data_IF_243186074847
#
_entry.id   IF_243186074847
#
_cell.length_a   1.000
_cell.length_b   1.000
_cell.length_c   1.000
_cell.angle_alpha   90.00
_cell.angle_beta   90.00
_cell.angle_gamma   90.00
#
_symmetry.space_group_name_H-M   'P 1'
#
loop_
_entity.id
_entity.type
_entity.pdbx_description
1 polymer ?
#
# COMPACT_ATOMS: atom_id res chain seq x y z
N UNK A 1 14.53 50.32 29.34
CA UNK A 1 13.18 49.25 28.71
C UNK A 1 12.75 49.67 27.60
N UNK A 2 12.78 50.84 26.99
CA UNK A 2 12.17 50.99 25.70
C UNK A 2 13.23 51.03 24.52
N UNK A 3 14.56 50.59 24.88
CA UNK A 3 15.18 50.15 23.88
C UNK A 3 15.27 48.72 23.14
N UNK A 4 15.11 47.82 24.32
CA UNK A 4 15.09 46.68 24.07
C UNK A 4 14.06 46.29 23.55
N UNK A 5 12.81 46.68 23.67
CA UNK A 5 11.45 46.46 22.40
C UNK A 5 11.96 47.16 21.50
N UNK A 6 12.29 47.91 20.63
CA UNK A 6 12.29 48.54 19.71
C UNK A 6 13.99 47.46 18.76
N UNK A 7 14.18 46.66 19.48
CA UNK A 7 15.69 46.03 18.63
C UNK A 7 14.77 44.49 19.03
N UNK A 8 14.03 44.23 19.76
CA UNK A 8 13.02 42.59 19.53
C UNK A 8 11.86 42.78 18.48
N UNK A 9 11.41 44.07 18.13
CA UNK A 9 10.65 44.01 17.19
C UNK A 9 11.02 44.34 15.74
N UNK A 10 11.95 44.51 15.45
CA UNK A 10 13.29 45.04 14.63
C UNK A 10 13.64 43.46 14.20
N UNK A 11 14.08 42.56 15.22
CA UNK A 11 14.40 41.21 15.37
C UNK A 11 12.92 40.05 14.56
N UNK A 12 12.00 40.89 14.88
CA UNK A 12 10.50 39.96 14.27
C UNK A 12 10.51 40.15 13.26
N UNK A 13 10.52 41.28 12.53
CA UNK A 13 10.44 41.83 11.14
C UNK A 13 11.51 41.30 10.28
N UNK A 14 12.83 40.85 10.68
CA UNK A 14 13.60 40.55 10.01
C UNK A 14 13.17 39.07 9.70
N UNK A 15 13.18 38.16 11.19
CA UNK A 15 12.29 36.76 10.80
C UNK A 15 11.32 36.72 9.52
N UNK A 16 9.95 37.47 9.84
CA UNK A 16 8.81 37.49 9.23
C UNK A 16 9.70 37.68 7.54
N UNK A 17 10.29 38.62 7.16
CA UNK A 17 11.03 38.42 5.51
C UNK A 17 11.57 37.38 5.42
N UNK A 18 12.63 36.65 6.08
CA UNK A 18 13.35 35.23 5.67
C UNK A 18 12.21 34.30 5.39
N UNK A 19 11.10 34.20 6.16
CA UNK A 19 10.17 33.07 5.93
C UNK A 19 9.41 33.48 4.87
N UNK A 20 9.03 34.87 4.50
CA UNK A 20 8.61 35.21 3.30
C UNK A 20 9.58 34.70 1.83
N UNK A 21 10.35 34.87 1.82
CA UNK A 21 11.40 34.70 0.70
C UNK A 21 11.59 32.98 0.52
N UNK A 22 11.01 32.22 1.50
CA UNK A 22 11.06 30.62 1.13
C UNK A 22 12.34 30.23 1.64
N UNK A 23 13.38 30.52 2.05
CA UNK A 23 14.44 30.30 2.90
C UNK A 23 13.74 28.44 3.67
N UNK A 24 15.08 28.20 3.46
CA UNK A 24 14.44 26.96 4.61
C UNK A 24 14.76 27.13 6.07
N UNK A 25 14.21 26.32 6.69
CA UNK A 25 14.07 26.85 8.29
C UNK A 25 16.00 26.89 8.84
N UNK A 26 16.32 25.31 8.53
CA UNK A 26 17.46 25.25 8.93
C UNK A 26 18.71 26.66 8.45
N UNK A 27 18.36 27.03 7.65
CA UNK A 27 19.26 28.13 7.09
C UNK A 27 18.73 29.35 7.46
N UNK A 28 17.50 29.62 8.24
CA UNK A 28 17.38 30.90 8.66
C UNK A 28 17.64 30.78 10.36
N UNK A 29 17.47 29.90 11.16
CA UNK A 29 18.29 29.35 12.34
C UNK A 29 20.00 29.74 12.27
N UNK A 30 20.70 28.82 10.96
CA UNK A 30 21.73 29.63 11.34
C UNK A 30 22.74 31.00 11.23
N UNK A 31 21.62 31.72 9.97
CA UNK A 31 21.51 33.38 10.00
C UNK A 31 21.83 33.53 11.02
N UNK A 32 20.79 33.49 12.26
CA UNK A 32 19.99 34.24 12.71
C UNK A 32 20.68 34.08 14.27
N UNK A 33 21.53 32.41 14.20
CA UNK A 33 22.14 31.94 15.28
C UNK A 33 23.95 32.84 15.17
N UNK A 34 24.42 33.11 14.03
CA UNK A 34 25.45 34.03 13.71
C UNK A 34 25.44 35.24 13.95
N UNK A 35 23.77 35.87 13.78
CA UNK A 35 23.50 37.33 14.18
C UNK A 35 23.70 37.24 15.79
N UNK A 36 22.66 36.03 17.12
CA UNK A 36 22.90 36.28 17.88
C UNK A 36 24.21 36.26 18.97
N UNK A 37 25.06 35.52 18.28
CA UNK A 37 26.55 36.01 19.25
C UNK A 37 26.71 37.03 19.68
N UNK A 38 26.47 38.72 18.91
CA UNK A 38 26.84 39.62 19.27
C UNK A 38 26.25 40.39 19.91
N UNK A 39 24.84 39.50 21.09
CA UNK A 39 23.71 40.46 21.68
C UNK A 39 23.38 39.60 22.66
N UNK A 40 23.51 40.01 24.13
CA UNK A 40 22.62 39.44 25.46
C UNK A 40 21.54 39.59 25.21
N UNK A 41 20.22 38.59 24.78
CA UNK A 41 19.76 38.18 25.55
C UNK A 41 19.07 36.72 24.95
N UNK A 42 20.04 35.45 25.67
CA UNK A 42 19.83 34.43 24.35
C UNK A 42 18.84 33.42 24.40
N UNK A 43 18.73 33.77 25.92
CA UNK A 43 17.16 32.41 26.55
C UNK A 43 15.73 32.70 26.04
N UNK A 44 15.49 33.64 26.10
CA UNK A 44 14.38 33.99 25.49
C UNK A 44 14.07 33.70 24.21
N UNK A 45 15.17 34.61 23.49
CA UNK A 45 15.12 34.31 21.48
C UNK A 45 15.18 32.69 21.52
N UNK A 46 15.69 31.95 21.88
CA UNK A 46 16.26 30.74 21.79
C UNK A 46 14.65 30.10 22.23
N UNK A 47 14.02 30.21 23.12
CA UNK A 47 13.02 29.64 23.72
C UNK A 47 11.78 29.77 22.55
N UNK A 48 11.86 31.20 21.85
CA UNK A 48 10.75 31.98 20.91
C UNK A 48 11.28 31.01 19.29
N UNK A 49 12.48 30.81 19.22
CA UNK A 49 12.67 29.87 17.76
C UNK A 49 12.11 28.89 18.28
N UNK A 50 12.42 28.17 19.00
CA UNK A 50 12.02 26.89 19.36
C UNK A 50 10.75 26.70 19.00
N UNK A 51 10.08 27.67 19.80
CA UNK A 51 8.03 27.31 19.55
C UNK A 51 7.54 27.70 18.12
N UNK A 52 8.53 28.58 17.70
CA UNK A 52 8.10 28.79 16.26
C UNK A 52 8.61 27.20 15.36
N UNK A 53 9.89 26.86 15.43
CA UNK A 53 10.34 25.32 15.16
C UNK A 53 8.85 24.40 14.84
N UNK A 54 8.70 24.35 16.43
CA UNK A 54 7.61 23.01 17.00
C UNK A 54 6.52 23.77 16.04
N UNK A 55 5.93 24.65 16.06
CA UNK A 55 4.96 25.18 15.45
C UNK A 55 4.88 24.86 14.08
N UNK A 56 5.66 25.28 13.08
CA UNK A 56 6.07 25.08 12.03
C UNK A 56 6.05 23.27 11.23
N UNK A 57 6.66 22.51 12.01
CA UNK A 57 6.24 21.18 12.44
C UNK A 57 5.96 20.72 12.14
N UNK A 58 4.63 21.35 13.53
CA UNK A 58 3.22 20.72 13.75
C UNK A 58 2.14 21.28 12.63
N UNK A 59 2.37 22.25 11.70
CA UNK A 59 1.34 22.90 10.67
C UNK A 59 1.95 21.80 9.61
N UNK A 60 3.12 21.93 9.30
CA UNK A 60 3.53 20.30 8.00
C UNK A 60 2.89 19.29 8.15
N UNK A 61 3.05 18.65 9.55
CA UNK A 61 2.50 17.79 9.79
C UNK A 61 0.96 17.31 9.69
N UNK A 62 0.29 18.54 10.06
CA UNK A 62 -1.55 18.81 9.66
C UNK A 62 -1.70 19.21 8.25
N UNK A 63 -1.02 19.38 7.34
CA UNK A 63 -0.85 19.98 5.95
C UNK A 63 -0.53 18.29 5.58
N UNK A 64 0.09 17.20 5.83
CA UNK A 64 0.47 16.30 5.58
C UNK A 64 -0.61 15.49 6.00
N UNK A 65 -1.29 15.44 7.14
CA UNK A 65 -2.02 14.57 8.11
C UNK A 65 -3.41 15.15 7.03
N UNK A 66 -3.80 16.78 6.35
CA UNK A 66 -4.95 17.34 5.92
C UNK A 66 -5.00 16.19 4.23
N UNK A 67 -4.16 16.57 3.80
CA UNK A 67 -3.14 15.45 2.03
C UNK A 67 -3.58 14.52 2.08
N UNK A 68 -3.40 13.80 3.41
CA UNK A 68 -3.21 12.34 3.33
C UNK A 68 -5.25 12.18 3.59
N UNK A 69 -5.52 12.69 4.21
CA UNK A 69 -7.53 12.97 4.66
C UNK A 69 -8.03 12.96 3.78
N UNK A 70 -7.62 14.14 2.17
CA UNK A 70 -7.98 14.43 1.28
C UNK A 70 -8.25 13.26 0.21
N UNK A 71 -6.85 12.36 0.58
CA UNK A 71 -6.85 11.27 -0.23
C UNK A 71 -7.25 10.18 -0.05
N UNK A 72 -7.62 9.59 1.80
CA UNK A 72 -8.18 8.35 2.31
C UNK A 72 -9.90 8.69 1.55
N UNK A 73 -10.45 9.85 1.46
CA UNK A 73 -11.82 10.32 1.94
C UNK A 73 -12.16 9.42 0.72
N UNK A 74 -11.70 9.49 -0.90
CA UNK A 74 -11.69 9.20 -2.00
C UNK A 74 -11.48 7.51 -2.31
N UNK A 75 -11.04 7.42 -1.57
CA UNK A 75 -10.33 5.48 -0.98
C UNK A 75 -11.08 4.60 -0.02
N UNK A 76 -11.91 5.82 0.52
CA UNK A 76 -13.11 4.99 1.35
C UNK A 76 -14.09 3.98 0.62
N UNK A 77 -14.03 3.71 -0.53
CA UNK A 77 -14.88 3.40 -1.34
C UNK A 77 -14.99 2.59 -2.34
N UNK A 78 -13.09 2.31 -2.18
CA UNK A 78 -12.80 1.11 -3.50
C UNK A 78 -12.09 -0.01 -3.28
N UNK A 79 -12.88 -0.50 -1.90
CA UNK A 79 -12.43 -1.81 -1.71
C UNK A 79 -13.38 -3.40 -1.44
N UNK A 80 -12.58 -3.72 -1.25
CA UNK A 80 -13.61 -5.32 -1.59
C UNK A 80 -12.85 -6.39 -0.04
N UNK A 81 -14.47 -6.44 0.58
CA UNK A 81 -14.12 -7.25 1.59
C UNK A 81 -13.48 -8.82 1.31
N UNK A 82 -12.37 -9.48 1.63
CA UNK A 82 -11.92 -10.85 1.63
C UNK A 82 -12.71 -11.57 2.65
N UNK A 83 -13.23 -12.62 2.65
CA UNK A 83 -13.88 -13.54 3.54
C UNK A 83 -12.73 -15.04 3.78
N UNK A 84 -11.92 -15.03 4.79
CA UNK A 84 -10.76 -15.65 4.57
C UNK A 84 -11.47 -17.32 5.25
N UNK A 85 -12.65 -17.84 5.86
CA UNK A 85 -13.40 -19.22 6.27
C UNK A 85 -13.38 -19.88 4.82
N UNK A 86 -13.61 -19.62 3.81
CA UNK A 86 -14.06 -19.95 2.75
C UNK A 86 -12.57 -20.42 1.60
N UNK A 87 -12.02 -19.69 1.61
CA UNK A 87 -10.78 -19.03 1.13
C UNK A 87 -9.60 -20.38 1.39
N UNK A 88 -9.79 -20.48 2.69
CA UNK A 88 -8.96 -21.82 3.22
C UNK A 88 -9.40 -23.35 2.54
N UNK A 89 -10.54 -23.23 2.27
CA UNK A 89 -10.79 -24.27 1.82
C UNK A 89 -11.01 -24.89 0.33
N UNK A 90 -9.94 -24.03 -0.23
CA UNK A 90 -10.16 -23.78 -1.63
C UNK A 90 -8.85 -23.81 -2.20
N UNK A 91 -8.04 -25.04 -3.28
CA UNK A 91 -7.03 -24.48 -3.89
C UNK A 91 -7.12 -23.97 -4.55
N UNK A 92 -5.98 -22.98 -4.75
CA UNK A 92 -5.75 -22.53 -6.06
C UNK A 92 -4.41 -22.44 -6.58
N UNK A 93 -4.60 -22.47 -7.89
CA UNK A 93 -2.87 -22.52 -8.82
C UNK A 93 -2.71 -20.65 -8.54
N UNK A 94 -1.41 -20.54 -8.40
CA UNK A 94 -0.88 -19.03 -8.62
C UNK A 94 -1.68 -18.41 -10.12
N UNK A 95 -1.77 -18.94 -11.02
CA UNK A 95 -2.37 -18.17 -12.21
C UNK A 95 -4.13 -17.98 -11.83
N UNK A 96 -4.65 -18.81 -11.49
CA UNK A 96 -6.03 -18.85 -10.86
C UNK A 96 -6.11 -17.70 -9.65
N UNK A 97 -5.50 -17.61 -8.92
CA UNK A 97 -5.48 -16.55 -7.62
C UNK A 97 -5.26 -15.39 -8.01
N UNK A 98 -4.06 -15.15 -9.12
CA UNK A 98 -3.96 -13.67 -9.65
C UNK A 98 -5.36 -13.49 -11.09
N UNK A 99 -6.12 -14.40 -11.49
CA UNK A 99 -6.92 -13.69 -12.14
C UNK A 99 -8.07 -13.88 -11.14
N UNK A 100 -8.45 -14.46 -10.17
CA UNK A 100 -9.45 -14.06 -9.27
C UNK A 100 -9.59 -12.62 -8.81
N UNK A 101 -7.85 -12.66 -8.27
CA UNK A 101 -7.85 -11.09 -7.49
C UNK A 101 -8.03 -10.41 -8.58
N UNK A 102 -7.72 -10.03 -9.41
CA UNK A 102 -8.13 -9.00 -10.99
C UNK A 102 -9.81 -9.26 -10.85
N UNK A 103 -10.55 -9.88 -10.64
CA UNK A 103 -11.77 -9.88 -11.00
C UNK A 103 -12.19 -9.31 -10.56
N UNK A 104 -11.37 -9.03 -9.18
CA UNK A 104 -12.27 -8.44 -8.00
C UNK A 104 -12.46 -6.70 -7.86
N UNK A 105 -10.91 -6.52 -8.98
CA UNK A 105 -10.94 -4.62 -8.85
C UNK A 105 -12.15 -4.54 -9.66
N UNK A 106 -12.72 -5.20 -10.97
CA UNK A 106 -13.96 -4.77 -11.78
C UNK A 106 -15.14 -4.23 -10.67
N UNK A 107 -14.68 -5.52 -9.42
CA UNK A 107 -16.14 -4.86 -8.80
C UNK A 107 -16.78 -3.49 -8.22
N UNK A 108 -17.86 -3.13 -8.38
CA UNK A 108 -18.62 -1.70 -7.87
C UNK A 108 -19.52 -1.96 -6.66
N UNK A 109 -19.40 -0.41 -6.44
CA UNK A 109 -20.55 -0.26 -5.13
C UNK A 109 -22.06 -0.31 -5.26
N UNK A 110 -22.54 -1.09 -4.96
CA UNK A 110 -24.48 -1.29 -4.89
C UNK A 110 -24.37 -2.20 -5.99
N UNK A 111 -23.21 -3.18 -6.98
CA UNK A 111 -23.27 -3.77 -7.96
C UNK A 111 -23.81 -5.15 -7.65
N UNK A 112 -24.17 -5.34 -6.50
CA UNK A 112 -24.81 -6.88 -5.81
C UNK A 112 -23.82 -7.92 -6.63
N UNK A 113 -22.28 -7.41 -6.35
CA UNK A 113 -21.26 -8.10 -6.63
C UNK A 113 -21.18 -8.37 -7.98
N UNK A 114 -21.49 -7.60 -9.08
CA UNK A 114 -21.44 -8.08 -10.43
C UNK A 114 -20.82 -7.00 -10.73
N UNK A 115 -19.34 -7.91 -11.81
CA UNK A 115 -18.16 -7.10 -12.58
C UNK A 115 -18.78 -6.19 -13.63
N UNK A 116 -18.32 -5.09 -13.39
CA UNK A 116 -18.71 -3.70 -13.71
C UNK A 116 -17.35 -3.06 -14.66
N UNK A 117 -18.32 -2.81 -16.09
CA UNK A 117 -17.07 -1.56 -16.53
C UNK A 117 -17.25 -0.75 -16.28
N UNK A 118 -18.19 0.22 -15.88
CA UNK A 118 -18.60 1.70 -14.99
C UNK A 118 -20.20 1.38 -14.63
N UNK A 119 -20.51 2.38 -13.82
CA UNK A 119 -21.15 2.68 -13.24
C UNK A 119 -22.47 2.03 -14.46
N UNK A 120 -23.80 1.45 -13.98
CA UNK A 120 -24.41 0.45 -14.63
C UNK A 120 -24.06 -0.12 -16.18
N UNK A 121 -23.31 -0.52 -16.37
CA UNK A 121 -22.65 -1.62 -17.34
C UNK A 121 -22.16 -2.93 -16.99
N UNK A 122 -22.35 -3.83 -17.04
CA UNK A 122 -22.39 -5.04 -16.44
C UNK A 122 -21.41 -5.38 -17.70
N UNK A 123 -19.93 -5.86 -17.23
CA UNK A 123 -19.11 -6.32 -17.86
C UNK A 123 -19.25 -7.35 -19.04
N UNK A 124 -18.76 -7.20 -20.18
CA UNK A 124 -18.99 -8.26 -21.31
C UNK A 124 -17.33 -9.39 -20.65
N UNK A 125 -17.38 -10.34 -21.62
CA UNK A 125 -16.37 -10.80 -22.13
C UNK A 125 -15.39 -10.45 -22.00
N UNK A 126 -15.05 -9.04 -23.44
CA UNK A 126 -14.60 -8.75 -23.77
C UNK A 126 -13.33 -7.61 -22.92
N UNK A 127 -14.21 -7.23 -21.70
CA UNK A 127 -13.72 -6.56 -20.80
C UNK A 127 -13.21 -7.03 -19.59
N UNK A 128 -13.37 -7.91 -19.55
CA UNK A 128 -12.96 -9.14 -18.16
C UNK A 128 -11.18 -9.89 -18.92
N UNK A 129 -11.40 -9.82 -20.50
CA UNK A 129 -10.30 -10.61 -21.23
C UNK A 129 -9.65 -9.43 -21.15
N UNK A 130 -9.28 -8.18 -21.38
CA UNK A 130 -8.46 -7.08 -20.91
C UNK A 130 -8.32 -6.91 -19.66
N UNK A 131 -9.02 -6.86 -18.61
CA UNK A 131 -8.73 -7.05 -17.11
C UNK A 131 -7.74 -7.86 -16.78
N UNK A 132 -8.14 -9.19 -17.47
CA UNK A 132 -7.06 -10.77 -17.26
C UNK A 132 -6.07 -10.38 -17.70
N UNK A 133 -5.77 -9.50 -18.99
CA UNK A 133 -4.47 -10.25 -20.20
C UNK A 133 -4.56 -11.16 -20.45
N UNK A 134 -5.94 -11.54 -20.97
CA UNK A 134 -5.76 -12.66 -21.58
C UNK A 134 -6.69 -12.64 -23.31
N UNK A 135 -6.80 -13.71 -24.16
CA UNK A 135 -7.88 -13.40 -25.53
C UNK A 135 -8.96 -13.64 -24.59
N UNK A 136 -10.04 -13.37 -25.54
CA UNK A 136 -11.61 -13.52 -25.32
C UNK A 136 -11.73 -15.01 -24.77
N UNK A 137 -11.33 -15.75 -25.38
CA UNK A 137 -11.93 -17.20 -25.12
C UNK A 137 -11.44 -18.01 -24.14
N UNK A 138 -10.27 -17.44 -23.47
CA UNK A 138 -9.40 -18.17 -22.48
C UNK A 138 -10.49 -17.02 -21.73
N UNK A 139 -10.41 -15.73 -21.47
CA UNK A 139 -11.53 -15.26 -20.26
C UNK A 139 -12.70 -15.69 -20.10
N UNK A 140 -13.24 -16.50 -21.25
CA UNK A 140 -14.22 -17.70 -21.24
C UNK A 140 -13.99 -18.31 -20.05
N UNK A 141 -12.81 -19.41 -20.91
CA UNK A 141 -12.91 -20.22 -19.98
C UNK A 141 -12.43 -20.39 -18.27
N UNK A 142 -12.10 -19.12 -18.09
CA UNK A 142 -11.56 -19.00 -16.58
C UNK A 142 -12.99 -18.62 -15.90
N UNK A 143 -13.67 -18.05 -16.35
CA UNK A 143 -15.10 -17.79 -16.00
C UNK A 143 -15.54 -19.14 -16.10
N UNK A 144 -15.76 -20.21 -16.72
CA UNK A 144 -16.40 -21.37 -16.53
C UNK A 144 -15.54 -22.46 -15.53
N UNK A 145 -14.30 -22.09 -15.56
CA UNK A 145 -13.52 -22.73 -14.46
C UNK A 145 -13.69 -22.31 -12.84
N UNK A 146 -14.42 -20.97 -12.75
CA UNK A 146 -14.75 -20.32 -11.70
C UNK A 146 -16.53 -20.79 -10.93
N UNK A 147 -17.06 -20.66 -12.23
CA UNK A 147 -18.32 -20.57 -11.82
C UNK A 147 -19.21 -22.58 -11.00
N UNK A 148 -19.55 -21.57 -10.44
CA UNK A 148 -20.09 -22.45 -9.16
C UNK A 148 -18.94 -22.63 -8.01
N UNK A 149 -18.54 -21.84 -7.79
CA UNK A 149 -17.27 -21.77 -6.92
C UNK A 149 -17.37 -20.58 -6.77
N UNK A 150 -16.08 -19.80 -7.12
CA UNK A 150 -16.12 -18.33 -6.85
C UNK A 150 -16.99 -17.28 -7.53
N UNK A 151 -17.81 -17.49 -8.59
CA UNK A 151 -18.81 -16.85 -9.14
C UNK A 151 -19.94 -17.61 -9.33
N UNK A 152 -21.17 -17.00 -10.08
CA UNK A 152 -22.15 -17.79 -10.68
C UNK A 152 -21.94 -16.76 -12.26
N UNK A 153 -22.53 -17.50 -13.06
CA UNK A 153 -22.62 -17.33 -14.58
C UNK A 153 -24.11 -17.17 -14.83
N UNK A 154 -24.54 -16.00 -15.49
CA UNK A 154 -25.86 -15.95 -15.86
C UNK A 154 -25.79 -15.57 -17.82
N UNK A 155 -26.44 -16.69 -18.37
CA UNK A 155 -26.10 -16.76 -19.59
C UNK A 155 -27.43 -16.62 -20.50
N UNK A 156 -27.51 -15.85 -21.40
CA UNK A 156 -28.55 -14.77 -22.20
C UNK A 156 -28.89 -15.85 -23.47
N UNK A 157 -30.33 -15.84 -23.85
CA UNK A 157 -30.90 -16.91 -24.67
C UNK A 157 -29.67 -16.46 -26.25
N UNK A 158 -28.95 -15.89 -26.60
CA UNK A 158 -27.91 -16.09 -27.56
C UNK A 158 -26.60 -16.94 -26.88
N UNK A 159 -26.56 -17.50 -26.13
CA UNK A 159 -25.72 -18.12 -25.49
C UNK A 159 -24.46 -17.44 -24.79
N UNK A 160 -24.40 -16.18 -24.79
CA UNK A 160 -23.50 -14.83 -24.42
C UNK A 160 -23.33 -15.01 -22.47
N UNK A 161 -22.44 -14.88 -22.18
CA UNK A 161 -22.58 -14.37 -20.98
C UNK A 161 -22.92 -12.95 -20.38
N UNK A 162 -23.77 -12.56 -20.18
CA UNK A 162 -24.87 -11.63 -19.80
C UNK A 162 -24.47 -11.30 -18.64
N UNK A 163 -24.23 -11.61 -17.15
CA UNK A 163 -24.18 -11.12 -15.81
C UNK A 163 -22.67 -12.11 -15.12
N UNK A 164 -21.80 -11.53 -14.58
CA UNK A 164 -21.02 -12.25 -13.83
C UNK A 164 -21.15 -11.94 -12.31
N UNK A 165 -21.62 -12.81 -11.19
CA UNK A 165 -21.70 -12.25 -9.94
C UNK A 165 -20.46 -13.41 -9.40
N UNK A 166 -19.91 -11.98 -8.13
CA UNK A 166 -18.52 -12.74 -7.26
C UNK A 166 -19.54 -13.31 -6.09
N UNK A 167 -19.43 -14.61 -5.50
CA UNK A 167 -20.12 -15.00 -4.62
C UNK A 167 -19.76 -14.12 -2.96
N UNK A 168 -21.21 -13.46 -2.67
CA UNK A 168 -20.91 -13.56 -1.39
C UNK A 168 -20.16 -13.82 -0.12
N UNK A 169 -19.87 -15.03 -0.47
CA UNK A 169 -19.02 -15.75 1.01
C UNK A 169 -17.81 -15.87 0.88
N UNK A 170 -17.06 -15.67 -0.65
CA UNK A 170 -15.70 -15.07 -0.69
C UNK A 170 -15.58 -13.80 -0.63
N UNK A 171 -15.88 -12.73 -1.12
CA UNK A 171 -15.70 -11.56 -1.78
C UNK A 171 -17.21 -10.58 -1.75
N UNK A 172 -17.42 -9.52 -0.97
CA UNK A 172 -18.23 -8.54 -1.31
C UNK A 172 -17.85 -7.02 -1.05
N UNK A 173 -17.92 -6.39 -2.23
CA UNK A 173 -17.85 -4.57 -2.11
C UNK A 173 -18.07 -4.07 -1.02
N UNK A 174 -17.07 -3.00 -0.39
CA UNK A 174 -17.44 -1.89 0.09
C UNK A 174 -18.01 -1.93 1.22
N UNK A 175 -19.32 -2.79 1.91
CA UNK A 175 -19.84 -3.55 2.96
C UNK A 175 -19.37 -4.92 3.45
N UNK A 176 -19.19 -4.40 5.28
CA UNK A 176 -18.26 -6.09 5.72
C UNK A 176 -19.62 -6.13 6.41
N UNK A 177 -20.06 -7.78 6.42
CA UNK A 177 -20.98 -8.72 7.08
C UNK A 177 -20.25 -8.57 8.29
N UNK A 178 -20.68 -7.95 9.67
CA UNK A 178 -20.25 -7.61 11.10
C UNK A 178 -20.20 -9.37 11.51
N UNK A 179 -20.86 -10.34 11.36
CA UNK A 179 -20.97 -11.82 11.49
C UNK A 179 -19.65 -12.77 11.14
N UNK A 180 -18.83 -12.13 10.16
CA UNK A 180 -18.43 -12.51 9.55
C UNK A 180 -16.62 -11.68 10.41
N UNK A 181 -15.69 -12.90 11.46
CA UNK A 181 -14.94 -12.29 12.18
C UNK A 181 -13.57 -12.21 11.64
N UNK A 182 -13.24 -12.71 10.27
CA UNK A 182 -11.51 -13.12 9.97
C UNK A 182 -12.03 -13.35 8.12
N UNK A 183 -11.25 -11.65 7.77
CA UNK A 183 -11.55 -10.99 6.83
C UNK A 183 -10.69 -9.88 6.75
N UNK A 184 -10.17 -9.90 5.35
CA UNK A 184 -9.62 -7.97 4.79
C UNK A 184 -10.39 -7.13 4.10
N UNK A 185 -9.78 -6.17 4.01
CA UNK A 185 -10.14 -5.06 2.86
C UNK A 185 -8.50 -5.21 1.64
N UNK A 186 -8.92 -5.35 0.76
CA UNK A 186 -8.16 -5.54 -0.61
C UNK A 186 -8.65 -3.87 -1.56
N UNK A 187 -7.51 -3.08 -1.34
CA UNK A 187 -8.09 -2.06 -2.02
C UNK A 187 -7.58 -1.83 -3.83
N UNK A 188 -8.48 -2.32 -4.43
CA UNK A 188 -8.84 -2.29 -5.32
C UNK A 188 -7.80 -1.33 -6.63
N UNK A 189 -7.79 -0.27 -6.20
CA UNK A 189 -7.06 0.64 -7.25
C UNK A 189 -5.29 0.54 -7.30
N UNK A 190 -4.93 0.17 -6.33
CA UNK A 190 -3.63 -0.01 -5.83
C UNK A 190 -3.40 -1.57 -6.82
N UNK A 191 -4.06 -2.78 -7.11
CA UNK A 191 -4.05 -3.36 -7.29
C UNK A 191 -3.99 -3.70 -8.95
N UNK A 192 -4.98 -2.56 -9.74
CA UNK A 192 -5.08 -2.35 -11.12
C UNK A 192 -3.76 -1.26 -11.33
N UNK A 193 -3.65 -0.33 -10.12
CA UNK A 193 -2.04 0.27 -11.05
C UNK A 193 -0.72 -0.66 -10.98
N UNK A 194 -1.07 -1.70 -9.81
CA UNK A 194 0.45 -2.63 -9.81
C UNK A 194 0.04 -3.58 -11.16
N UNK A 195 -0.82 -3.65 -11.58
CA UNK A 195 -0.49 -5.17 -12.62
C UNK A 195 -0.78 -4.25 -13.58
N UNK A 196 -1.19 -2.64 -14.36
CA UNK A 196 -0.49 -2.17 -14.94
C UNK A 196 0.28 -1.57 -15.43
N UNK A 197 1.32 -1.32 -14.25
CA UNK A 197 2.83 -1.30 -14.57
C UNK A 197 3.62 -2.31 -14.38
N UNK A 198 3.07 -3.52 -13.74
CA UNK A 198 3.96 -4.56 -14.02
C UNK A 198 3.65 -4.98 -15.64
N UNK A 199 2.39 -4.62 -16.31
CA UNK A 199 2.66 -5.09 -17.70
C UNK A 199 3.36 -3.86 -18.91
N UNK A 200 3.10 -2.83 -18.58
CA UNK A 200 3.88 -1.68 -19.31
C UNK A 200 5.27 -1.94 -18.86
N UNK A 201 5.90 -2.43 -17.85
CA UNK A 201 7.57 -2.84 -17.55
C UNK A 201 7.90 -4.11 -18.43
N UNK A 202 6.46 -4.71 -19.15
CA UNK A 202 6.80 -6.31 -19.50
C UNK A 202 7.33 -7.17 -18.69
N UNK A 203 6.62 -7.47 -17.18
CA UNK A 203 6.83 -8.03 -16.37
C UNK A 203 5.94 -8.78 -16.28
N UNK A 204 6.26 -10.40 -15.21
CA UNK A 204 5.02 -11.38 -15.28
C UNK A 204 4.51 -10.68 -13.99
N UNK A 205 3.05 -10.97 -14.19
CA UNK A 205 2.10 -10.57 -13.72
C UNK A 205 1.54 -11.57 -12.12
N UNK A 206 2.44 -13.53 -12.36
CA UNK A 206 2.20 -13.94 -11.80
C UNK A 206 1.98 -14.01 -9.90
N UNK A 207 2.83 -12.98 -10.08
CA UNK A 207 3.62 -12.61 -8.60
C UNK A 207 1.97 -12.32 -7.90
N UNK A 208 0.92 -11.57 -8.42
CA UNK A 208 -0.19 -11.17 -7.96
C UNK A 208 -0.84 -12.12 -7.27
N UNK A 209 -0.75 -13.22 -7.97
CA UNK A 209 -1.42 -14.66 -7.33
C UNK A 209 -1.15 -14.79 -5.88
N UNK A 210 0.33 -14.64 -5.58
CA UNK A 210 0.77 -14.66 -4.57
C UNK A 210 0.20 -14.05 -3.22
N UNK A 211 0.37 -12.13 -3.48
CA UNK A 211 -0.61 -11.64 -3.06
C UNK A 211 -1.65 -12.20 -2.54
N UNK A 212 -2.48 -12.32 -3.13
CA UNK A 212 -3.68 -12.85 -3.32
C UNK A 212 -3.87 -14.40 -2.57
N UNK A 213 -3.18 -15.28 -2.46
CA UNK A 213 -3.00 -16.59 -1.81
C UNK A 213 -2.49 -15.85 -0.12
N UNK A 214 -1.68 -14.67 -0.35
CA UNK A 214 -0.95 -14.34 1.71
C UNK A 214 -2.11 -13.72 2.07
N UNK A 215 -3.39 -13.64 1.57
CA UNK A 215 -4.20 -12.69 2.46
C UNK A 215 -4.82 -13.20 3.37
N UNK A 216 -4.99 -14.29 3.63
CA UNK A 216 -5.56 -15.17 4.74
C UNK A 216 -4.66 -15.63 5.86
N UNK A 217 -3.31 -15.31 5.70
CA UNK A 217 -2.57 -15.15 6.47
C UNK A 217 -1.66 -13.38 7.10
N UNK A 218 -2.19 -12.34 6.55
CA UNK A 218 -1.87 -11.11 6.73
C UNK A 218 -2.37 -10.95 8.26
N UNK A 219 -1.58 -10.72 9.30
CA UNK A 219 -1.96 -9.96 11.02
C UNK A 219 -2.89 -9.07 10.56
N UNK A 220 -4.07 -9.33 11.54
CA UNK A 220 -4.98 -8.12 11.57
C UNK A 220 -4.67 -7.00 11.89
N UNK A 221 -3.76 -6.76 12.63
CA UNK A 221 -3.32 -5.46 13.41
C UNK A 221 -1.64 -4.92 12.45
N UNK A 222 -0.91 -5.67 12.15
CA UNK A 222 0.80 -6.02 12.22
C UNK A 222 0.95 -5.90 11.11
N UNK A 223 -0.30 -5.97 10.10
CA UNK A 223 -0.19 -6.81 8.49
C UNK A 223 1.15 -7.88 8.06
N UNK A 224 2.19 -7.99 9.32
CA UNK A 224 2.68 -9.50 9.25
C UNK A 224 2.19 -10.29 8.46
N UNK A 225 2.97 -10.99 7.49
CA UNK A 225 2.42 -12.45 6.88
C UNK A 225 2.63 -13.87 7.92
N UNK A 226 1.65 -14.23 9.30
CA UNK A 226 1.96 -15.03 9.95
C UNK A 226 0.97 -16.56 10.22
N UNK A 227 1.49 -17.21 10.75
CA UNK A 227 0.59 -18.80 11.08
C UNK A 227 -0.95 -18.42 11.54
N UNK A 228 -0.90 -17.44 12.07
CA UNK A 228 -2.11 -17.52 13.01
C UNK A 228 -2.58 -15.79 13.22
N UNK A 229 -2.94 -15.43 12.13
CA UNK A 229 -3.46 -14.12 11.65
C UNK A 229 -4.69 -13.02 12.28
N UNK A 230 -5.35 -13.94 13.11
CA UNK A 230 -6.39 -13.75 13.99
C UNK A 230 -6.28 -13.51 15.78
N UNK A 231 -5.01 -13.79 16.16
CA UNK A 231 -4.72 -13.76 17.09
C UNK A 231 -4.40 -12.22 17.27
N UNK A 232 -4.82 -11.93 18.89
CA UNK A 232 -4.65 -10.59 19.34
C UNK A 232 -3.25 -9.82 20.23
N UNK A 233 -2.66 -10.60 20.44
CA UNK A 233 -1.72 -11.00 21.25
C UNK A 233 -0.34 -10.72 20.05
N UNK A 234 0.13 -9.21 20.29
CA UNK A 234 1.17 -9.06 18.99
C UNK A 234 2.60 -9.55 19.33
N UNK A 235 2.52 -9.96 21.00
CA UNK A 235 4.15 -10.44 21.21
C UNK A 235 4.13 -11.68 20.99
N UNK A 236 3.51 -12.51 20.40
CA UNK A 236 3.24 -13.87 20.13
C UNK A 236 2.68 -14.33 18.81
N UNK A 237 3.14 -13.03 17.95
CA UNK A 237 3.44 -13.26 16.44
C UNK A 237 4.23 -14.10 15.59
N UNK A 238 4.21 -15.68 15.20
CA UNK A 238 4.50 -16.30 14.64
C UNK A 238 4.51 -16.43 13.06
N UNK A 239 5.41 -15.03 12.68
CA UNK A 239 5.68 -14.13 11.80
C UNK A 239 6.15 -16.12 10.35
N UNK A 240 6.21 -15.87 9.01
CA UNK A 240 6.24 -16.92 8.27
C UNK A 240 7.32 -16.46 7.74
N UNK A 241 8.93 -17.14 7.41
CA UNK A 241 9.96 -16.87 6.85
C UNK A 241 9.09 -17.42 5.52
N UNK A 242 10.35 -16.91 4.18
CA UNK A 242 9.91 -17.77 2.74
C UNK A 242 10.02 -19.09 2.90
N UNK A 243 10.79 -20.01 3.75
CA UNK A 243 10.65 -21.47 3.72
C UNK A 243 9.07 -22.07 4.50
N UNK A 244 8.69 -21.49 5.41
CA UNK A 244 7.56 -22.20 5.23
C UNK A 244 6.53 -21.29 5.59
N UNK A 245 6.97 -20.17 4.39
CA UNK A 245 5.23 -20.00 3.36
C UNK A 245 5.42 -20.78 2.07
N UNK A 246 6.79 -21.17 1.99
CA UNK A 246 6.64 -21.82 0.34
C UNK A 246 5.81 -23.56 0.71
N UNK A 247 6.38 -23.96 1.96
CA UNK A 247 5.84 -25.20 2.33
C UNK A 247 3.94 -24.73 2.81
N UNK A 248 3.65 -24.17 2.78
CA UNK A 248 2.27 -23.44 3.61
C UNK A 248 1.68 -23.27 1.96
N UNK A 249 2.28 -22.85 1.01
CA UNK A 249 1.28 -22.54 -0.27
C UNK A 249 1.48 -24.07 -1.18
N UNK A 250 2.66 -24.70 -0.97
CA UNK A 250 2.88 -25.74 -1.64
C UNK A 250 2.99 -25.74 -2.80
N UNK A 251 4.56 -24.37 -2.42
CA UNK A 251 5.38 -24.40 -3.73
C UNK A 251 6.99 -24.22 -3.05
N UNK A 252 7.59 -24.12 -4.06
CA UNK A 252 9.16 -24.53 -3.64
C UNK A 252 9.56 -23.24 -3.10
N UNK A 253 10.69 -23.27 -2.21
CA UNK A 253 11.14 -21.66 -1.76
C UNK A 253 11.79 -20.68 -2.57
N UNK A 254 12.80 -21.03 -3.36
CA UNK A 254 13.21 -20.27 -4.54
C UNK A 254 12.18 -19.30 -5.35
N UNK A 255 10.63 -20.61 -6.11
CA UNK A 255 9.77 -19.46 -6.25
C UNK A 255 9.01 -18.41 -5.41
N UNK A 256 9.03 -18.67 -4.33
CA UNK A 256 8.11 -17.92 -3.37
C UNK A 256 9.16 -16.75 -3.36
N UNK A 257 10.59 -16.92 -2.26
CA UNK A 257 11.50 -15.73 -2.64
C UNK A 257 11.46 -14.91 -3.47
N UNK A 258 11.18 -15.35 -4.94
CA UNK A 258 11.62 -14.63 -6.17
C UNK A 258 10.56 -13.67 -6.22
N UNK A 259 9.31 -14.07 -6.15
CA UNK A 259 8.06 -13.52 -6.48
C UNK A 259 7.72 -12.31 -5.01
N UNK A 260 8.51 -12.86 -3.52
CA UNK A 260 8.31 -11.69 -3.07
C UNK A 260 9.28 -10.77 -3.25
N UNK A 261 10.27 -11.23 -3.74
CA UNK A 261 11.76 -10.15 -3.86
C UNK A 261 11.22 -9.15 -5.67
N UNK A 262 9.79 -9.32 -6.11
CA UNK A 262 9.77 -8.70 -6.84
C UNK A 262 8.50 -7.82 -6.40
N UNK A 263 7.25 -8.65 -5.69
CA UNK A 263 6.72 -7.37 -4.99
C UNK A 263 7.21 -6.85 -3.93
N UNK A 264 8.08 -7.06 -3.46
CA UNK A 264 9.25 -5.59 -2.57
C UNK A 264 9.87 -4.96 -3.60
N UNK A 265 10.31 -4.96 -4.91
CA UNK A 265 10.16 -4.12 -5.76
C UNK A 265 9.29 -2.95 -6.28
N UNK A 266 8.21 -3.67 -6.51
CA UNK A 266 7.10 -2.78 -6.12
C UNK A 266 6.06 -2.22 -5.39
N UNK A 267 6.91 -2.36 -3.64
CA UNK A 267 6.73 -2.13 -2.97
C UNK A 267 5.39 -2.28 -1.96
N UNK A 268 5.09 -3.30 -2.77
CA UNK A 268 4.02 -4.20 -2.15
C UNK A 268 4.20 -5.08 -0.46
N UNK A 269 5.18 -5.56 -0.17
CA UNK A 269 6.12 -6.21 0.47
C UNK A 269 7.22 -5.78 0.93
N UNK A 270 7.37 -5.82 2.54
CA UNK A 270 8.31 -4.78 3.03
C UNK A 270 8.98 -6.32 3.80
N UNK A 271 10.22 -7.05 3.45
CA UNK A 271 11.20 -8.14 4.19
C UNK A 271 11.85 -7.28 5.49
N UNK A 272 11.51 -7.85 6.06
CA UNK A 272 12.38 -7.48 7.58
C UNK A 272 13.52 -8.71 8.26
N UNK A 273 13.95 -8.44 8.32
CA UNK A 273 15.53 -9.20 9.01
C UNK A 273 16.98 -9.80 7.81
N UNK A 274 17.46 -10.82 8.33
CA UNK A 274 18.67 -11.58 7.25
C UNK A 274 18.31 -12.77 7.21
N UNK A 275 19.10 -12.92 5.98
CA UNK A 275 19.46 -14.59 5.67
C UNK A 275 17.65 -15.63 5.70
N UNK A 276 18.10 -16.30 6.11
CA UNK A 276 17.08 -16.96 6.46
C UNK A 276 15.84 -17.13 7.13
N UNK A 277 15.89 -15.82 8.53
CA UNK A 277 15.09 -14.96 8.96
C UNK A 277 14.01 -14.01 8.48
N UNK A 278 14.06 -13.72 7.20
CA UNK A 278 13.58 -13.03 6.99
C UNK A 278 11.77 -13.33 6.70
N UNK A 279 11.27 -12.02 7.63
CA UNK A 279 10.12 -11.99 7.51
C UNK A 279 9.41 -10.90 6.62
N UNK A 280 8.11 -11.19 6.59
CA UNK A 280 7.25 -10.01 5.88
C UNK A 280 6.25 -9.49 6.42
N UNK A 281 6.13 -7.96 5.68
CA UNK A 281 5.20 -7.02 6.18
C UNK A 281 4.01 -6.88 4.79
N UNK A 282 2.51 -6.98 4.53
CA UNK A 282 2.17 -6.70 3.06
C UNK A 282 1.43 -4.70 3.57
N UNK A 283 2.06 -4.13 2.37
CA UNK A 283 1.87 -2.61 2.78
C UNK A 283 0.28 -2.46 2.80
N UNK A 284 0.29 -1.61 4.22
CA UNK A 284 -1.62 -1.45 4.34
C UNK A 284 -2.46 -0.92 2.83
N UNK A 285 -1.82 -0.10 1.97
CA UNK A 285 -2.37 0.36 0.88
C UNK A 285 -2.94 -0.70 -0.23
N UNK A 286 -2.52 -1.65 -0.20
CA UNK A 286 -2.96 -2.77 -1.00
C UNK A 286 -4.05 -3.83 0.02
N UNK A 287 -3.71 -4.15 1.79
CA UNK A 287 -3.92 -4.57 2.33
C UNK A 287 -4.54 -4.40 3.52
N UNK A 288 -5.41 -4.31 4.05
CA UNK A 288 -5.59 -3.80 5.21
C UNK A 288 -6.94 -4.51 6.19
N UNK A 289 -6.81 -5.54 7.33
CA UNK A 289 -7.68 -6.12 8.15
C UNK A 289 -8.18 -5.43 9.12
N UNK A 290 -7.23 -4.24 9.73
CA UNK A 290 -8.39 -3.11 10.56
C UNK A 290 -7.60 -2.06 10.76
N UNK A 291 -8.55 -1.05 10.48
CA UNK A 291 -8.10 0.65 10.42
C UNK A 291 -7.05 1.22 11.96
N UNK A 292 -6.20 0.76 11.64
CA UNK A 292 -4.96 0.99 13.12
C UNK A 292 -4.53 2.56 13.20
N UNK A 293 -4.38 3.09 14.13
CA UNK A 293 -3.72 4.43 14.67
C UNK A 293 -2.07 3.89 13.96
N UNK A 294 -1.89 2.72 14.04
CA UNK A 294 -0.50 2.59 13.18
C UNK A 294 -0.13 2.95 11.92
N UNK A 295 -1.47 2.61 11.21
CA UNK A 295 -1.57 2.64 9.43
C UNK A 295 -0.34 3.94 9.10
N UNK A 296 -0.32 5.01 9.43
CA UNK A 296 0.46 5.62 8.83
C UNK A 296 2.13 5.48 9.68
N UNK A 297 2.31 5.03 10.96
CA UNK A 297 3.89 4.31 10.86
C UNK A 297 4.06 3.11 10.17
N UNK A 298 3.40 1.86 9.40
CA UNK A 298 3.26 1.08 8.66
C UNK A 298 3.41 1.89 7.25
N UNK A 299 2.65 2.76 7.13
CA UNK A 299 2.83 3.72 5.75
C UNK A 299 4.61 4.13 5.64
N UNK A 300 5.25 4.51 6.93
CA UNK A 300 6.24 5.05 6.84
C UNK A 300 7.67 3.81 6.94
N UNK A 301 7.46 2.93 7.60
CA UNK A 301 8.25 1.73 7.02
C UNK A 301 8.52 1.15 6.04
N UNK A 302 7.34 1.39 5.13
CA UNK A 302 7.76 1.41 3.43
C UNK A 302 8.79 2.43 2.72
N UNK A 303 8.35 3.59 3.29
CA UNK A 303 9.13 5.29 2.75
C UNK A 303 10.25 4.93 3.02
N UNK A 304 10.71 4.35 4.26
CA UNK A 304 12.16 4.83 4.80
C UNK A 304 13.26 3.55 3.95
N UNK A 305 12.72 2.50 3.50
CA UNK A 305 13.41 1.40 2.83
C UNK A 305 13.30 1.75 0.77
N UNK A 306 12.55 2.54 0.47
CA UNK A 306 12.19 3.33 -0.88
C UNK A 306 13.41 4.30 -0.64
N UNK A 307 13.47 5.21 0.27
CA UNK A 307 14.58 5.77 0.25
C UNK A 307 16.25 5.39 0.11
N UNK A 308 16.04 4.07 1.44
CA UNK A 308 17.48 3.45 1.17
C UNK A 308 17.68 2.99 -0.08
N UNK A 309 16.96 2.47 -0.82
CA UNK A 309 16.90 1.64 -2.14
C UNK A 309 17.36 2.68 -3.56
N UNK A 310 16.94 3.96 -3.29
CA UNK A 310 17.60 4.83 -3.97
C UNK A 310 18.56 5.57 -3.68
N UNK A 311 19.20 5.47 -2.73
CA UNK A 311 20.88 6.47 -2.62
C UNK A 311 21.47 5.11 -2.82
N UNK A 312 20.94 4.25 -2.94
CA UNK A 312 21.80 2.99 -3.32
C UNK A 312 22.06 3.04 -4.64
N UNK A 313 21.16 3.14 -5.36
CA UNK A 313 20.83 2.33 -6.56
C UNK A 313 21.71 3.71 -7.14
N UNK A 314 21.61 5.24 -6.65
CA UNK A 314 22.70 6.08 -6.79
C UNK A 314 24.03 5.92 -7.01
N UNK A 315 24.51 5.17 -5.48
CA UNK A 315 25.96 5.45 -5.23
C UNK A 315 26.74 4.08 -6.11
N UNK A 316 25.85 3.46 -6.46
CA UNK A 316 26.32 2.54 -7.93
C UNK A 316 26.59 3.09 -8.76
N UNK A 317 25.94 4.07 -9.12
CA UNK A 317 25.95 4.85 -10.59
C UNK A 317 27.04 5.50 -10.76
N UNK A 318 27.09 6.08 -9.48
CA UNK A 318 28.19 7.30 -9.47
C UNK A 318 29.86 6.15 -9.16
N UNK A 319 29.37 5.40 -8.87
CA UNK A 319 30.48 4.44 -9.03
C UNK A 319 31.14 4.19 -10.58
N UNK A 320 30.42 3.87 -10.98
CA UNK A 320 30.83 3.05 -12.50
C UNK A 320 31.14 4.51 -13.43
N UNK A 321 30.33 5.70 -13.38
CA UNK A 321 31.10 6.59 -13.84
C UNK A 321 32.20 7.42 -13.23
N UNK A 322 32.70 7.03 -11.80
CA UNK A 322 33.91 7.19 -12.29
C UNK A 322 35.18 5.90 -12.24
N UNK A 323 34.74 5.09 -13.17
CA UNK A 323 35.85 4.33 -13.78
C UNK A 323 35.95 4.65 -15.16
N UNK A 324 35.21 4.85 -15.37
CA UNK A 324 35.41 5.51 -16.85
C UNK A 324 35.91 7.14 -17.24
N UNK A 325 36.86 7.11 -16.32
CA UNK A 325 37.16 8.52 -16.10
C UNK A 325 38.88 8.66 -15.76
N UNK A 326 39.55 6.99 -15.94
CA UNK A 326 41.00 7.08 -15.43
C UNK A 326 41.10 6.32 -16.90
#
# INVERSE_FOLDING_TARGET
>A
MKKLNDKKDQLFDAIADLLHEGKGTESILEELNQQLINGKNTKEVKAYLESLVAAEKSRKFLEEKNANKKQNSDDSSRWVVCYFKKLKEVELTMAKAKHLLLLLTMLEMKSENVLWVSKNKPAKISDVAKVLDVSAKQARRILEEFNGTFLDLEISDTNRIAKVTIKKEFHQMGEQDSKKKSWAKLYKVRIEQLHEKLLAEGKSTIELGLLYKILPYVHYETNYICRYPDYENAEEIEALNGKELADLLGHDEATICSYMNHLYDYGVVLPIGSGKDVIYKVHPDYVMRRPSIYDDFMRKDFAVVKSRKKSSIENRRNRGRKKERI
#
